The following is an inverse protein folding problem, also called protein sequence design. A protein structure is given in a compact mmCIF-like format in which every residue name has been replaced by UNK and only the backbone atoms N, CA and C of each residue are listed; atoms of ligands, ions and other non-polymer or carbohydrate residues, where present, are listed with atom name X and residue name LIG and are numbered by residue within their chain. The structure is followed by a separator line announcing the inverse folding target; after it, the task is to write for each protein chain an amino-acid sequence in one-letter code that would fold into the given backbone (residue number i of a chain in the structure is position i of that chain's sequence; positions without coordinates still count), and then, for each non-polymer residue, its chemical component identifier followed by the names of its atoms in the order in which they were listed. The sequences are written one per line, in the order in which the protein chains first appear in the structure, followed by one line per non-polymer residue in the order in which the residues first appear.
data_IF_861206407019
#
_entry.id   IF_861206407019
#
_cell.length_a   1.000
_cell.length_b   1.000
_cell.length_c   1.000
_cell.angle_alpha   90.00
_cell.angle_beta   90.00
_cell.angle_gamma   90.00
#
_symmetry.space_group_name_H-M   'P 1'
#
loop_
_entity.id
_entity.type
_entity.pdbx_description
1 polymer ?
#
# COMPACT_ATOMS: atom_id res chain seq x y z
N UNK A 1 -50.31 69.60 38.38
CA UNK A 1 -50.90 68.17 38.80
C UNK A 1 -50.94 67.60 37.67
N UNK A 2 -50.19 66.62 36.97
CA UNK A 2 -50.71 65.63 36.27
C UNK A 2 -50.30 65.97 34.80
N UNK A 3 -49.64 65.23 33.90
CA UNK A 3 -48.78 64.11 33.73
C UNK A 3 -48.62 63.76 32.54
N UNK A 4 -47.09 63.41 31.68
CA UNK A 4 -46.80 63.37 30.66
C UNK A 4 -46.74 61.54 30.49
N UNK A 5 -47.42 61.20 28.91
CA UNK A 5 -47.20 59.87 28.77
C UNK A 5 -47.22 59.99 27.26
N UNK A 6 -46.08 59.25 26.98
CA UNK A 6 -45.31 59.28 25.40
C UNK A 6 -46.10 57.86 24.99
N UNK A 7 -46.40 57.82 23.70
CA UNK A 7 -46.89 56.90 22.91
C UNK A 7 -46.35 56.79 21.65
N UNK A 8 -44.34 57.11 21.69
CA UNK A 8 -43.84 56.09 20.94
C UNK A 8 -43.12 55.05 21.31
N UNK A 9 -44.33 54.23 20.82
CA UNK A 9 -43.67 52.97 20.32
C UNK A 9 -44.59 52.04 19.41
N UNK A 10 -44.88 52.20 18.10
CA UNK A 10 -45.51 51.54 17.18
C UNK A 10 -44.79 51.66 15.68
N UNK A 11 -43.58 51.00 16.02
CA UNK A 11 -42.44 50.67 15.12
C UNK A 11 -41.16 49.47 16.11
N UNK A 12 -41.96 48.43 16.37
CA UNK A 12 -40.78 47.72 16.74
C UNK A 12 -40.75 46.26 15.33
N UNK A 13 -39.49 46.39 14.14
CA UNK A 13 -38.99 45.64 14.23
C UNK A 13 -38.14 44.77 14.94
N UNK A 14 -37.99 43.42 14.65
CA UNK A 14 -37.88 42.53 15.61
C UNK A 14 -36.51 42.48 16.08
N UNK A 15 -36.25 42.57 17.22
CA UNK A 15 -35.21 42.52 18.40
C UNK A 15 -34.98 40.85 17.99
N UNK A 16 -33.74 40.82 17.42
CA UNK A 16 -33.03 39.32 17.17
C UNK A 16 -32.65 39.04 18.63
N UNK A 17 -33.18 38.13 18.51
CA UNK A 17 -33.23 36.88 19.99
C UNK A 17 -31.76 36.58 19.87
N UNK A 18 -30.99 36.74 20.85
CA UNK A 18 -30.03 36.30 20.67
C UNK A 18 -29.29 34.75 21.64
N UNK A 19 -29.99 34.14 20.89
CA UNK A 19 -30.13 32.52 20.44
C UNK A 19 -28.77 32.33 20.25
N UNK A 20 -27.75 31.19 21.35
CA UNK A 20 -26.39 31.51 20.77
C UNK A 20 -26.10 30.35 19.79
N UNK A 21 -26.67 30.48 18.81
CA UNK A 21 -26.34 30.29 17.22
C UNK A 21 -24.99 29.78 17.01
N UNK A 22 -23.94 30.81 17.61
CA UNK A 22 -22.52 30.86 17.38
C UNK A 22 -21.64 29.72 17.81
N UNK A 23 -22.21 29.14 18.98
CA UNK A 23 -21.36 27.79 19.87
C UNK A 23 -21.53 26.86 18.83
N UNK A 24 -22.80 26.20 18.20
CA UNK A 24 -22.80 25.26 17.49
C UNK A 24 -22.07 25.09 16.38
N UNK A 25 -22.41 26.28 15.15
CA UNK A 25 -21.79 26.79 14.27
C UNK A 25 -20.42 27.13 14.57
N UNK A 26 -19.60 27.34 15.80
CA UNK A 26 -18.11 27.09 15.64
C UNK A 26 -17.61 25.54 15.98
N UNK A 27 -18.15 25.02 16.88
CA UNK A 27 -18.59 23.57 17.32
C UNK A 27 -18.42 22.35 15.23
N UNK A 28 -19.64 22.56 15.02
CA UNK A 28 -19.59 22.53 13.60
C UNK A 28 -18.40 22.25 12.55
N UNK A 29 -17.70 23.70 12.71
CA UNK A 29 -16.77 24.25 11.64
C UNK A 29 -15.25 23.30 12.44
N UNK A 30 -15.46 23.40 13.54
CA UNK A 30 -14.03 22.91 14.21
C UNK A 30 -14.16 21.34 14.34
N UNK A 31 -15.07 20.69 14.16
CA UNK A 31 -15.37 19.27 13.71
C UNK A 31 -14.81 18.96 12.35
N UNK A 32 -15.23 20.19 11.08
CA UNK A 32 -14.83 19.66 9.93
C UNK A 32 -13.50 20.00 10.04
N UNK A 33 -12.78 21.44 10.28
CA UNK A 33 -11.55 21.15 10.50
C UNK A 33 -10.80 20.21 11.14
N UNK A 34 -11.12 19.82 12.38
CA UNK A 34 -10.49 18.66 13.05
C UNK A 34 -10.67 17.02 11.95
N UNK A 35 -11.84 16.92 11.26
CA UNK A 35 -12.17 16.14 10.55
C UNK A 35 -10.75 16.00 9.16
N UNK A 36 -10.82 17.47 8.73
CA UNK A 36 -9.98 17.17 7.29
C UNK A 36 -9.00 17.52 7.46
N UNK A 37 -8.33 17.82 8.89
CA UNK A 37 -6.95 17.63 9.64
C UNK A 37 -6.55 16.43 9.94
N UNK A 38 -7.32 15.34 10.81
CA UNK A 38 -7.25 14.02 10.72
C UNK A 38 -7.36 12.85 9.57
N UNK A 39 -7.75 13.51 8.38
CA UNK A 39 -7.84 12.92 7.39
C UNK A 39 -6.69 13.25 7.06
N UNK A 40 -6.09 14.57 6.78
CA UNK A 40 -4.43 14.76 6.38
C UNK A 40 -3.28 14.06 7.06
N UNK A 41 -3.65 13.33 8.37
CA UNK A 41 -2.61 13.07 9.11
C UNK A 41 -2.49 11.58 8.73
N UNK A 42 -3.64 10.81 8.82
CA UNK A 42 -4.26 9.38 8.27
C UNK A 42 -3.37 8.77 7.75
N UNK A 43 -3.31 9.79 6.70
CA UNK A 43 -2.07 9.27 5.41
C UNK A 43 -0.82 9.53 5.40
N UNK A 44 -0.52 10.03 6.40
CA UNK A 44 1.09 10.14 6.96
C UNK A 44 1.65 9.17 7.49
N UNK A 45 0.66 8.44 7.69
CA UNK A 45 1.31 7.04 8.94
C UNK A 45 1.07 5.88 8.12
N UNK A 46 0.89 5.97 6.69
CA UNK A 46 0.24 4.51 5.89
C UNK A 46 1.67 4.65 5.71
N UNK A 47 2.03 3.18 5.77
CA UNK A 47 3.48 2.41 5.55
C UNK A 47 3.99 2.58 4.14
N UNK A 48 4.81 3.27 3.92
CA UNK A 48 5.25 2.71 2.24
C UNK A 48 4.78 1.30 1.27
N UNK A 49 4.45 1.14 0.33
CA UNK A 49 3.47 -0.18 -0.21
C UNK A 49 5.05 -0.72 -0.19
N UNK A 50 5.32 -2.25 -0.47
CA UNK A 50 6.45 -2.80 -0.92
C UNK A 50 6.44 -2.85 -1.91
N UNK A 51 7.22 -2.63 -2.95
CA UNK A 51 7.45 -2.89 -4.28
C UNK A 51 8.92 -3.43 -4.81
N UNK A 52 8.21 -3.85 -5.83
CA UNK A 52 8.99 -4.85 -6.93
C UNK A 52 10.13 -3.63 -8.10
N UNK A 53 11.20 -3.68 -7.96
CA UNK A 53 11.85 -2.58 -7.93
C UNK A 53 12.65 -2.94 -9.47
N UNK A 54 13.20 -4.83 -9.19
CA UNK A 54 13.82 -5.64 -10.40
C UNK A 54 14.10 -7.02 -10.49
N UNK A 55 13.95 -7.07 -11.79
CA UNK A 55 14.08 -9.17 -11.54
C UNK A 55 15.54 -9.28 -12.58
N UNK A 56 16.30 -9.92 -11.62
CA UNK A 56 17.63 -10.00 -12.03
C UNK A 56 17.87 -11.54 -12.27
N UNK A 57 17.95 -12.40 -14.15
CA UNK A 57 18.51 -13.62 -13.89
C UNK A 57 19.84 -13.62 -13.36
N UNK A 58 20.16 -14.53 -12.36
CA UNK A 58 21.38 -15.20 -11.94
C UNK A 58 22.21 -16.40 -12.53
N UNK A 59 23.18 -16.70 -12.02
CA UNK A 59 23.93 -18.24 -12.98
C UNK A 59 22.82 -19.18 -12.30
N UNK A 60 22.79 -19.88 -11.10
CA UNK A 60 21.18 -20.37 -10.30
C UNK A 60 20.73 -20.27 -10.16
N UNK A 61 20.13 -19.03 -10.67
CA UNK A 61 18.25 -18.83 -10.32
C UNK A 61 18.18 -17.43 -10.63
N UNK A 62 17.48 -16.65 -9.51
CA UNK A 62 16.67 -15.23 -9.32
C UNK A 62 16.80 -14.63 -8.94
N UNK A 63 17.27 -13.46 -8.69
CA UNK A 63 17.45 -12.36 -8.05
C UNK A 63 16.58 -11.36 -8.42
N UNK A 64 15.59 -11.23 -7.00
CA UNK A 64 14.62 -9.77 -6.93
C UNK A 64 14.56 -9.21 -5.77
N UNK A 65 14.55 -7.86 -6.44
CA UNK A 65 14.76 -6.30 -5.54
C UNK A 65 13.33 -5.92 -5.29
N UNK A 66 13.41 -5.42 -3.80
CA UNK A 66 11.92 -4.85 -3.81
C UNK A 66 12.77 -3.38 -2.80
N UNK A 67 11.88 -2.35 -2.30
CA UNK A 67 12.26 -1.45 -1.47
C UNK A 67 12.66 -1.91 -0.08
N UNK A 68 11.55 -2.61 0.30
CA UNK A 68 11.20 -3.62 1.47
C UNK A 68 11.03 -5.19 1.38
N UNK A 69 11.30 -5.04 2.75
CA UNK A 69 10.73 -6.90 2.82
C UNK A 69 9.82 -7.08 2.50
N UNK A 70 9.03 -7.94 1.72
CA UNK A 70 7.67 -8.46 0.91
C UNK A 70 7.24 -9.38 2.11
N UNK A 71 5.74 -9.86 2.45
CA UNK A 71 5.33 -11.28 3.11
C UNK A 71 5.45 -12.30 1.76
N UNK A 72 6.65 -12.76 2.29
CA UNK A 72 6.67 -14.09 1.21
C UNK A 72 5.48 -15.05 1.63
N UNK A 73 4.91 -16.23 0.74
CA UNK A 73 4.33 -17.36 0.93
C UNK A 73 5.26 -17.81 -0.50
N UNK A 74 5.50 -18.87 -0.18
CA UNK A 74 6.44 -20.12 -0.82
C UNK A 74 5.57 -21.39 -0.93
N UNK A 75 5.23 -21.69 -2.09
CA UNK A 75 4.35 -23.07 -2.29
C UNK A 75 5.87 -23.69 -3.69
N UNK A 76 5.80 -24.83 -3.23
CA UNK A 76 6.41 -25.98 -4.06
C UNK A 76 5.53 -27.31 -4.55
N UNK A 77 5.34 -27.17 -6.07
CA UNK A 77 4.36 -28.03 -6.28
C UNK A 77 4.75 -28.53 -7.44
N UNK A 78 5.20 -30.06 -7.44
CA UNK A 78 5.15 -31.09 -8.48
C UNK A 78 7.06 -30.38 -9.82
N UNK A 79 7.55 -29.89 -9.08
CA UNK A 79 8.24 -29.55 -9.97
C UNK A 79 8.44 -27.56 -10.24
N UNK A 80 7.76 -27.15 -10.09
CA UNK A 80 7.35 -25.75 -10.23
C UNK A 80 7.46 -25.54 -8.70
N UNK A 81 7.94 -24.18 -8.51
CA UNK A 81 8.84 -23.11 -7.89
C UNK A 81 7.08 -21.91 -8.02
N UNK A 82 6.32 -21.89 -7.09
CA UNK A 82 5.54 -20.68 -7.46
C UNK A 82 5.49 -19.11 -5.83
N UNK A 83 6.13 -18.57 -5.76
CA UNK A 83 6.05 -17.27 -4.73
C UNK A 83 4.99 -16.53 -4.41
N UNK A 84 4.66 -16.21 -3.74
CA UNK A 84 3.82 -15.01 -3.77
C UNK A 84 4.39 -14.35 -2.73
N UNK A 85 4.01 -12.98 -3.34
CA UNK A 85 4.80 -11.62 -2.95
C UNK A 85 3.43 -10.30 -2.42
N UNK A 86 3.15 -10.14 -1.07
CA UNK A 86 2.41 -9.38 -0.68
C UNK A 86 3.23 -7.78 -0.83
N UNK A 87 3.36 -7.40 -2.62
CA UNK A 87 3.80 -6.32 -3.54
C UNK A 87 3.29 -5.86 -4.30
N UNK A 88 3.94 -4.86 -4.64
CA UNK A 88 3.49 -3.90 -5.91
C UNK A 88 4.25 -4.04 -6.73
N UNK A 89 4.31 -4.20 -8.47
CA UNK A 89 4.98 -4.17 -9.17
C UNK A 89 4.45 -4.20 -10.71
N UNK A 90 5.26 -4.58 -11.81
CA UNK A 90 5.08 -4.73 -13.12
C UNK A 90 5.25 -6.23 -13.36
N UNK A 91 4.42 -6.67 -14.31
CA UNK A 91 4.28 -8.00 -14.66
C UNK A 91 5.83 -8.49 -15.82
N UNK A 92 6.13 -8.79 -15.26
CA UNK A 92 7.81 -9.12 -16.52
C UNK A 92 7.92 -10.59 -16.42
N UNK A 93 9.04 -11.43 -17.47
CA UNK A 93 8.86 -12.59 -17.71
C UNK A 93 10.35 -12.35 -18.13
N UNK A 94 10.82 -13.40 -18.46
CA UNK A 94 11.92 -14.13 -18.96
C UNK A 94 12.38 -15.39 -18.81
N UNK A 95 13.62 -15.60 -19.25
CA UNK A 95 14.09 -16.95 -19.24
C UNK A 95 15.67 -17.33 -18.97
N UNK A 96 16.06 -17.82 -18.26
CA UNK A 96 17.53 -18.08 -17.83
C UNK A 96 18.11 -19.41 -17.97
N UNK A 97 19.15 -19.61 -17.54
CA UNK A 97 20.16 -20.70 -17.98
C UNK A 97 20.31 -21.37 -16.20
N UNK A 98 20.21 -22.56 -16.21
CA UNK A 98 20.66 -23.31 -14.72
C UNK A 98 20.86 -24.39 -15.22
N UNK A 99 22.28 -24.74 -14.64
CA UNK A 99 22.48 -25.87 -15.44
C UNK A 99 22.63 -26.64 -16.44
N UNK A 100 22.88 -25.82 -17.42
CA UNK A 100 22.64 -25.56 -19.03
C UNK A 100 21.41 -25.74 -19.40
N UNK A 101 20.16 -26.07 -18.42
CA UNK A 101 18.89 -25.84 -18.54
C UNK A 101 18.03 -24.71 -18.97
N UNK A 102 16.96 -24.40 -19.72
CA UNK A 102 16.16 -23.50 -20.16
C UNK A 102 14.89 -23.28 -18.43
N UNK A 103 15.02 -22.61 -18.24
CA UNK A 103 13.87 -21.77 -16.74
C UNK A 103 13.39 -20.56 -17.21
N UNK A 104 11.94 -20.85 -17.33
CA UNK A 104 10.92 -19.87 -18.05
C UNK A 104 10.70 -19.46 -16.61
N UNK A 105 10.46 -17.60 -16.32
CA UNK A 105 10.39 -17.01 -15.36
C UNK A 105 9.23 -16.07 -15.55
N UNK A 106 8.20 -16.06 -14.67
CA UNK A 106 7.14 -14.86 -15.02
C UNK A 106 6.52 -14.22 -13.81
N UNK A 107 6.43 -13.12 -13.28
CA UNK A 107 5.97 -12.34 -12.69
C UNK A 107 4.53 -12.00 -13.20
N UNK A 108 3.68 -12.01 -12.50
CA UNK A 108 1.95 -11.60 -12.76
C UNK A 108 1.88 -11.07 -11.63
N UNK A 109 0.71 -9.98 -12.12
CA UNK A 109 -0.12 -9.94 -10.87
C UNK A 109 -1.20 -10.26 -10.48
N UNK A 110 -1.45 -10.27 -9.15
CA UNK A 110 -2.76 -11.16 -8.74
C UNK A 110 -3.93 -10.34 -7.63
N UNK A 111 -4.97 -10.93 -6.94
CA UNK A 111 -5.47 -10.41 -6.49
C UNK A 111 -4.54 -10.32 -4.57
N UNK A 112 -3.60 -11.20 -4.53
CA UNK A 112 -2.82 -11.47 -3.24
C UNK A 112 -1.58 -10.84 -3.59
N UNK A 113 -1.07 -9.93 -4.56
CA UNK A 113 0.02 -8.71 -5.28
C UNK A 113 0.82 -10.26 -6.22
N UNK A 114 2.12 -10.17 -6.11
CA UNK A 114 3.07 -10.21 -7.43
C UNK A 114 3.12 -12.18 -7.10
N UNK A 115 2.77 -12.60 -8.10
CA UNK A 115 2.94 -14.08 -8.24
C UNK A 115 3.95 -14.40 -9.22
N UNK A 116 5.13 -14.87 -8.62
CA UNK A 116 6.54 -15.15 -9.69
C UNK A 116 6.40 -17.05 -9.44
N UNK A 117 6.38 -16.96 -10.92
CA UNK A 117 6.37 -18.80 -11.11
C UNK A 117 7.56 -18.53 -12.16
N UNK A 118 8.44 -19.79 -11.61
CA UNK A 118 9.63 -20.76 -12.42
C UNK A 118 9.12 -22.51 -12.80
N UNK A 119 9.47 -22.46 -14.00
CA UNK A 119 9.20 -23.35 -14.72
C UNK A 119 10.17 -23.89 -15.98
N UNK A 120 10.61 -25.01 -15.18
CA UNK A 120 11.53 -25.65 -15.61
C UNK A 120 11.38 -26.98 -16.32
N UNK A 121 11.50 -28.01 -17.62
CA UNK A 121 11.54 -29.07 -18.01
C UNK A 121 11.46 -30.05 -17.12
N UNK A 122 12.04 -30.28 -16.23
CA UNK A 122 12.17 -31.32 -14.77
C UNK A 122 12.03 -30.86 -13.68
N UNK A 123 11.61 -31.70 -12.20
CA UNK A 123 11.14 -31.25 -11.08
C UNK A 123 12.34 -30.21 -10.81
N UNK A 124 11.75 -29.03 -10.08
CA UNK A 124 13.18 -28.43 -9.71
C UNK A 124 12.61 -27.82 -8.21
N UNK A 125 13.76 -28.18 -7.36
CA UNK A 125 13.72 -27.30 -6.03
C UNK A 125 14.13 -26.00 -5.89
N UNK A 126 13.26 -24.64 -5.65
CA UNK A 126 13.62 -23.87 -4.90
C UNK A 126 13.90 -23.42 -3.66
N UNK A 127 15.56 -23.18 -3.51
CA UNK A 127 15.50 -22.42 -2.09
C UNK A 127 15.55 -21.15 -2.61
N UNK A 128 15.28 -20.06 -1.56
CA UNK A 128 15.28 -18.60 -0.95
C UNK A 128 15.69 -18.21 -0.17
N UNK A 129 16.13 -17.02 0.18
CA UNK A 129 17.14 -16.42 0.73
C UNK A 129 16.92 -14.83 0.65
N UNK A 130 16.43 -13.95 2.11
CA UNK A 130 16.17 -12.74 1.87
C UNK A 130 17.32 -11.85 2.56
N UNK A 131 17.64 -10.76 1.86
CA UNK A 131 18.72 -10.06 2.80
C UNK A 131 18.66 -8.76 2.54
N UNK A 132 18.57 -7.59 3.65
CA UNK A 132 18.65 -5.83 3.17
C UNK A 132 19.98 -5.86 2.63
N UNK A 133 19.93 -4.75 1.13
CA UNK A 133 21.21 -4.69 0.80
C UNK A 133 21.07 -3.12 0.24
N UNK A 134 21.89 -2.26 0.52
CA UNK A 134 21.89 -0.44 0.35
C UNK A 134 20.87 -0.31 0.23
N UNK A 135 19.91 -0.26 1.34
CA UNK A 135 18.37 0.26 1.86
C UNK A 135 17.75 -0.59 0.94
N UNK A 136 17.66 -1.43 0.09
CA UNK A 136 16.55 -2.38 -0.31
C UNK A 136 16.86 -3.49 0.27
N UNK A 137 15.61 -4.31 -0.43
CA UNK A 137 15.85 -5.70 0.16
C UNK A 137 15.87 -6.84 -1.08
N UNK A 138 16.78 -7.61 -1.03
CA UNK A 138 17.53 -8.61 -1.94
C UNK A 138 16.94 -9.78 -1.58
N UNK A 139 16.22 -10.49 -2.58
CA UNK A 139 15.56 -12.29 -2.40
C UNK A 139 16.50 -12.80 -3.44
N UNK A 140 17.36 -13.62 -3.49
CA UNK A 140 18.12 -14.60 -3.73
C UNK A 140 17.12 -15.64 -4.17
N UNK A 141 17.25 -16.69 -4.63
CA UNK A 141 15.95 -17.50 -5.38
C UNK A 141 17.01 -18.68 -5.97
N UNK A 142 17.54 -19.54 -5.45
CA UNK A 142 18.05 -20.41 -6.09
C UNK A 142 17.85 -21.95 -6.40
N UNK A 143 18.23 -22.58 -7.37
CA UNK A 143 17.37 -23.14 -8.32
C UNK A 143 18.18 -24.61 -8.22
N UNK A 144 17.69 -26.13 -7.86
CA UNK A 144 18.51 -26.67 -7.40
C UNK A 144 17.39 -28.00 -8.39
N UNK A 145 18.13 -28.62 -9.46
CA UNK A 145 17.37 -30.16 -9.90
C UNK A 145 17.61 -31.26 -9.17
N UNK A 146 16.12 -31.74 -9.12
CA UNK A 146 16.23 -33.07 -8.16
C UNK A 146 16.34 -34.29 -8.78
#
# INVERSE_FOLDING_TARGET
MHGSEDKDAAHSTPEDDPRPQLLPRVLGSLAIVGLMVGLMIGRLTTPDPTALLQVEPATDGLVVWFNHEPKLHGEHIDGTVALLFDAQGHAQAGQLKVNDKDVNWRVRKTDGGLLLNLVAARPLRGEWSGKAVDDRWRLEIHLLEQ
#
